data_IF_349865447462
#
_entry.id   IF_349865447462
#
_cell.length_a   1.000
_cell.length_b   1.000
_cell.length_c   1.000
_cell.angle_alpha   90.00
_cell.angle_beta   90.00
_cell.angle_gamma   90.00
#
_symmetry.space_group_name_H-M   'P 1'
#
loop_
_entity.id
_entity.type
_entity.pdbx_description
1 polymer ?
#
# COMPACT_ATOMS: atom_id res chain seq x y z
N UNK A 1 7.79 21.27 29.07
CA UNK A 1 6.99 20.09 28.18
C UNK A 1 7.62 18.51 28.18
N UNK A 2 7.32 17.49 29.18
CA UNK A 2 8.07 16.44 28.91
C UNK A 2 7.76 15.44 27.64
N UNK A 3 8.61 15.51 26.67
CA UNK A 3 8.79 14.82 25.29
C UNK A 3 8.30 13.73 25.82
N UNK A 4 6.90 12.97 25.83
CA UNK A 4 7.18 11.22 25.25
C UNK A 4 7.94 10.60 24.93
N UNK A 5 8.71 9.17 25.55
CA UNK A 5 9.85 9.17 24.43
C UNK A 5 9.05 8.47 23.20
N UNK A 6 9.90 8.87 22.32
CA UNK A 6 9.64 8.02 21.18
C UNK A 6 9.09 6.63 20.99
N UNK A 7 7.82 6.05 20.13
CA UNK A 7 7.47 4.91 20.26
C UNK A 7 8.72 4.19 19.33
N UNK A 8 8.85 3.51 19.69
CA UNK A 8 10.40 2.44 18.61
C UNK A 8 9.57 1.20 17.91
N UNK A 9 9.55 1.62 16.33
CA UNK A 9 9.75 0.65 15.14
C UNK A 9 10.20 -0.26 14.71
N UNK A 10 10.10 -1.32 14.57
CA UNK A 10 10.73 -2.67 13.43
C UNK A 10 10.05 -2.13 12.39
N UNK A 11 11.06 -2.10 11.28
CA UNK A 11 10.97 -2.18 10.64
C UNK A 11 11.42 -3.66 9.41
N UNK A 12 10.28 -4.53 8.64
CA UNK A 12 10.37 -5.30 8.03
C UNK A 12 10.43 -5.36 6.97
N UNK A 13 11.22 -5.43 5.89
CA UNK A 13 11.24 -4.99 4.58
C UNK A 13 11.64 -6.48 3.42
N UNK A 14 11.42 -6.48 2.19
CA UNK A 14 12.12 -7.38 1.47
C UNK A 14 13.45 -6.82 1.06
N UNK A 15 13.81 -5.61 0.95
CA UNK A 15 15.07 -5.24 0.12
C UNK A 15 14.97 -3.68 0.24
N UNK A 16 16.29 -3.32 0.48
CA UNK A 16 16.54 -1.93 0.24
C UNK A 16 17.35 -1.29 -1.04
N UNK A 17 16.88 -1.04 -2.02
CA UNK A 17 18.27 -0.62 -3.12
C UNK A 17 18.90 0.43 -3.37
N UNK A 18 20.01 0.60 -3.51
CA UNK A 18 20.65 2.15 -3.34
C UNK A 18 19.92 2.78 -4.77
N UNK A 19 20.43 2.09 -5.85
CA UNK A 19 20.09 3.25 -7.30
C UNK A 19 18.58 2.58 -7.53
N UNK A 20 17.79 1.64 -7.16
CA UNK A 20 16.47 2.18 -7.62
C UNK A 20 15.35 2.64 -6.08
N UNK A 21 14.44 3.29 -6.37
CA UNK A 21 13.36 3.89 -5.49
C UNK A 21 12.68 2.57 -5.04
N UNK A 22 13.36 1.75 -3.86
CA UNK A 22 12.59 0.93 -3.19
C UNK A 22 11.83 1.89 -2.29
N UNK A 23 9.97 1.15 -2.30
CA UNK A 23 9.51 1.42 -1.29
C UNK A 23 9.94 1.40 0.38
N UNK A 24 10.68 0.29 0.36
CA UNK A 24 11.14 0.25 2.14
C UNK A 24 12.47 1.60 2.00
N UNK A 25 13.24 1.90 1.08
CA UNK A 25 14.12 3.11 1.35
C UNK A 25 13.39 4.28 1.51
N UNK A 26 12.38 4.58 0.62
CA UNK A 26 11.52 5.97 0.59
C UNK A 26 10.96 5.89 2.03
N UNK A 27 10.43 4.98 2.70
CA UNK A 27 9.56 4.69 4.19
C UNK A 27 10.58 4.79 5.01
N UNK A 28 11.47 3.81 5.43
CA UNK A 28 12.70 4.08 6.40
C UNK A 28 13.36 4.78 6.28
N UNK A 29 14.08 5.30 5.14
CA UNK A 29 15.09 6.37 4.68
C UNK A 29 14.34 7.83 5.74
N UNK A 30 12.89 8.00 5.25
CA UNK A 30 12.72 9.03 6.08
C UNK A 30 12.65 9.13 7.84
N UNK A 31 12.76 7.58 8.43
CA UNK A 31 12.96 7.33 9.79
C UNK A 31 14.38 7.70 10.38
N UNK A 32 15.40 7.02 9.73
CA UNK A 32 16.65 7.15 9.57
C UNK A 32 17.34 8.72 9.31
N UNK A 33 16.81 9.45 8.55
CA UNK A 33 17.32 10.22 7.38
C UNK A 33 16.94 11.74 8.18
N UNK A 34 15.72 11.47 8.13
CA UNK A 34 14.50 12.76 8.08
C UNK A 34 13.49 13.01 6.66
N UNK A 35 12.72 13.78 6.89
CA UNK A 35 11.94 14.09 5.40
C UNK A 35 12.64 14.56 4.59
N UNK A 36 13.97 15.23 4.76
CA UNK A 36 14.72 15.93 3.54
C UNK A 36 15.69 14.58 3.28
N UNK A 37 16.08 13.66 3.95
CA UNK A 37 17.22 12.85 3.88
C UNK A 37 18.36 13.39 4.66
N UNK A 38 18.78 14.37 5.05
CA UNK A 38 20.09 15.15 5.20
C UNK A 38 20.15 15.07 7.00
N UNK A 39 19.51 14.25 7.91
CA UNK A 39 19.81 14.13 9.20
C UNK A 39 19.46 15.21 9.71
N UNK A 40 18.38 15.87 9.23
CA UNK A 40 17.89 16.79 10.21
C UNK A 40 16.57 17.06 10.15
N UNK A 41 15.31 17.76 11.35
CA UNK A 41 14.30 17.65 11.66
C UNK A 41 13.77 18.72 10.13
N UNK A 42 12.43 18.65 10.13
CA UNK A 42 11.18 17.43 10.65
C UNK A 42 11.73 15.78 10.17
N UNK A 43 11.45 15.34 11.48
CA UNK A 43 11.36 13.64 11.36
C UNK A 43 10.27 13.24 11.75
N UNK A 44 9.53 11.65 11.54
CA UNK A 44 8.56 11.24 12.23
C UNK A 44 8.98 11.33 13.60
N UNK A 45 7.68 11.41 14.65
CA UNK A 45 7.73 11.23 15.89
C UNK A 45 8.04 9.56 16.50
N UNK A 46 8.24 8.50 15.88
CA UNK A 46 8.24 7.40 16.53
C UNK A 46 9.64 7.07 15.62
N UNK A 47 10.55 5.98 16.38
CA UNK A 47 12.16 5.63 16.07
C UNK A 47 11.86 4.49 15.35
N UNK A 48 12.93 3.71 14.01
CA UNK A 48 12.95 2.97 13.82
C UNK A 48 14.31 2.56 14.80
N UNK A 49 14.10 1.34 15.30
CA UNK A 49 15.45 1.34 16.58
C UNK A 49 15.86 -0.88 15.68
N UNK A 50 15.09 -1.26 14.74
CA UNK A 50 15.49 -2.29 14.21
C UNK A 50 15.26 -2.59 12.85
N UNK A 51 16.14 -2.78 12.06
CA UNK A 51 15.55 -3.84 10.65
C UNK A 51 16.18 -4.91 10.84
N UNK A 52 15.39 -5.19 9.59
CA UNK A 52 15.25 -7.11 9.03
C UNK A 52 14.86 -6.61 6.99
N UNK A 53 15.45 -7.29 6.37
CA UNK A 53 15.57 -7.75 5.28
C UNK A 53 15.70 -9.25 4.82
N UNK A 54 14.51 -9.50 4.01
CA UNK A 54 14.58 -10.83 3.86
C UNK A 54 15.96 -11.32 2.73
N UNK A 55 16.04 -10.32 1.85
CA UNK A 55 16.73 -10.24 0.47
C UNK A 55 18.28 -9.34 0.75
N UNK A 56 19.36 -9.33 0.75
CA UNK A 56 20.86 -8.56 0.50
C UNK A 56 21.21 -8.97 -0.78
N UNK A 57 21.09 -8.67 -2.04
CA UNK A 57 21.42 -8.49 -3.40
C UNK A 57 22.59 -7.61 -3.41
N UNK A 58 24.15 -7.47 -3.94
CA UNK A 58 24.78 -6.46 -3.97
C UNK A 58 24.31 -4.88 -4.08
N UNK A 59 23.36 -4.85 -4.46
CA UNK A 59 22.71 -3.36 -4.61
C UNK A 59 22.00 -3.34 -3.10
N UNK A 60 21.61 -4.22 -2.46
CA UNK A 60 21.01 -3.72 -1.10
C UNK A 60 21.73 -2.86 -0.04
N UNK A 61 21.19 -1.53 0.73
CA UNK A 61 21.86 -0.69 1.69
C UNK A 61 21.50 -0.85 3.31
N UNK A 62 20.52 -1.97 3.62
CA UNK A 62 20.38 -2.36 5.00
C UNK A 62 21.05 -2.02 5.67
N UNK A 63 22.70 -3.01 5.51
CA UNK A 63 23.83 -3.52 6.32
C UNK A 63 24.50 -2.18 6.28
N UNK A 64 24.09 -1.45 5.47
CA UNK A 64 25.16 0.39 5.55
C UNK A 64 24.39 1.37 6.28
N UNK A 65 22.96 1.18 6.53
CA UNK A 65 22.78 1.91 7.30
C UNK A 65 22.55 2.04 8.15
N UNK A 66 22.38 -0.04 8.84
CA UNK A 66 22.77 0.11 10.14
C UNK A 66 24.10 0.30 10.69
N UNK A 67 25.14 0.38 9.97
CA UNK A 67 26.48 1.09 10.29
C UNK A 67 26.67 2.14 9.94
N UNK A 68 25.71 3.13 9.52
CA UNK A 68 25.95 4.75 9.57
C UNK A 68 24.99 4.98 10.75
N UNK A 69 23.94 4.43 11.08
CA UNK A 69 23.18 4.88 12.38
C UNK A 69 22.86 4.31 13.21
N UNK A 70 23.79 3.26 13.29
CA UNK A 70 23.66 2.23 14.44
C UNK A 70 22.39 1.65 15.01
N UNK A 71 21.68 1.43 13.90
CA UNK A 71 20.34 0.27 14.40
C UNK A 71 20.56 -1.14 13.11
N UNK A 72 20.66 -1.53 14.58
CA UNK A 72 20.96 -3.09 14.32
C UNK A 72 19.92 -3.60 13.03
N UNK A 73 20.53 -4.54 12.08
CA UNK A 73 19.64 -5.30 11.17
C UNK A 73 19.94 -6.53 11.79
N UNK A 74 18.51 -7.32 11.91
CA UNK A 74 18.42 -8.42 12.38
C UNK A 74 17.79 -9.28 11.16
N UNK A 75 18.76 -11.04 11.52
CA UNK A 75 18.38 -12.31 10.76
C UNK A 75 17.20 -12.77 10.89
N UNK A 76 16.74 -12.56 11.68
CA UNK A 76 15.02 -12.76 11.43
C UNK A 76 14.61 -11.77 12.18
N UNK A 77 12.87 -12.06 11.50
CA UNK A 77 11.80 -10.90 12.32
C UNK A 77 11.47 -11.07 13.61
N UNK A 78 11.57 -12.74 14.26
CA UNK A 78 11.45 -12.28 15.52
C UNK A 78 12.54 -11.64 16.88
N UNK A 79 13.66 -11.64 15.75
CA UNK A 79 15.25 -10.74 16.86
C UNK A 79 14.80 -9.75 16.41
N UNK A 80 14.65 -8.91 15.25
CA UNK A 80 14.17 -7.57 15.20
C UNK A 80 13.17 -7.21 15.94
N UNK A 81 12.08 -7.41 15.79
CA UNK A 81 10.79 -7.30 17.05
C UNK A 81 10.86 -7.14 18.40
N UNK A 82 12.15 -8.19 19.09
CA UNK A 82 12.25 -8.45 20.64
C UNK A 82 13.90 -7.55 21.03
N UNK A 83 14.55 -6.92 20.07
CA UNK A 83 15.83 -6.59 19.84
C UNK A 83 16.86 -7.83 20.15
N UNK A 84 16.61 -8.93 19.74
CA UNK A 84 17.67 -10.10 20.45
C UNK A 84 17.35 -10.36 21.52
N UNK A 85 16.33 -9.88 22.48
CA UNK A 85 15.49 -10.42 23.79
C UNK A 85 14.48 -11.58 23.61
N UNK A 86 14.18 -11.92 25.03
CA UNK A 86 12.92 -13.02 24.68
C UNK A 86 11.66 -12.27 24.66
N UNK A 87 11.41 -10.61 25.06
CA UNK A 87 10.46 -9.97 25.41
C UNK A 87 10.37 -8.96 24.04
N UNK A 88 9.26 -8.80 23.44
CA UNK A 88 8.37 -7.77 22.60
C UNK A 88 9.31 -6.53 22.98
N UNK A 89 10.25 -6.04 22.43
CA UNK A 89 11.11 -4.59 22.49
C UNK A 89 10.47 -3.71 21.43
N UNK A 90 9.66 -3.34 20.55
CA UNK A 90 9.03 -2.92 19.93
C UNK A 90 7.72 -1.95 20.37
N UNK A 91 6.90 -0.69 19.65
CA UNK A 91 5.65 -0.55 19.94
C UNK A 91 5.08 -0.74 18.64
N UNK A 92 5.61 -0.86 17.49
CA UNK A 92 4.92 -1.08 16.20
C UNK A 92 5.68 -1.77 15.28
N UNK A 93 5.34 -1.89 13.65
CA UNK A 93 5.76 -2.41 13.09
C UNK A 93 5.82 -2.13 11.71
N UNK A 94 6.52 -1.78 10.75
CA UNK A 94 6.51 -1.32 9.25
C UNK A 94 6.70 -2.94 8.58
N UNK A 95 5.74 -3.33 8.23
CA UNK A 95 5.95 -4.15 6.87
C UNK A 95 5.99 -3.86 5.53
N UNK A 96 7.32 -3.35 5.17
CA UNK A 96 7.11 -3.34 3.79
C UNK A 96 7.72 -4.41 2.67
N UNK A 97 7.41 -4.80 2.74
CA UNK A 97 7.25 -6.00 1.49
C UNK A 97 6.97 -5.69 0.39
N UNK A 98 7.37 -5.18 -0.25
CA UNK A 98 7.90 -4.88 -2.24
C UNK A 98 9.10 -4.43 -2.32
N UNK A 99 9.26 -5.06 -3.66
CA UNK A 99 10.72 -5.27 -4.40
C UNK A 99 11.01 -6.43 -4.14
N UNK A 100 12.49 -6.37 -5.01
CA UNK A 100 13.39 -7.77 -4.31
C UNK A 100 12.85 -8.67 -5.80
N UNK A 101 13.23 -10.24 -6.01
CA UNK A 101 13.09 -10.86 -6.92
C UNK A 101 12.72 -11.97 -6.29
N UNK A 102 11.34 -12.14 -6.68
CA UNK A 102 10.31 -12.48 -6.25
C UNK A 102 9.38 -12.88 -8.09
N UNK A 103 8.75 -14.61 -7.81
CA UNK A 103 8.50 -14.60 -8.86
C UNK A 103 6.77 -13.98 -9.56
N UNK A 104 6.44 -13.98 -10.47
CA UNK A 104 4.85 -13.69 -10.98
C UNK A 104 4.05 -15.44 -11.16
N UNK A 105 2.96 -14.71 -10.84
CA UNK A 105 1.81 -15.84 -11.28
C UNK A 105 1.67 -15.86 -12.44
N UNK A 106 0.31 -16.57 -13.24
CA UNK A 106 -0.71 -16.31 -14.23
C UNK A 106 -1.19 -15.87 -14.20
N UNK A 107 -1.55 -14.41 -13.60
CA UNK A 107 -2.55 -13.59 -13.16
C UNK A 107 -1.32 -12.06 -13.21
N UNK A 108 -0.38 -12.23 -13.39
CA UNK A 108 1.13 -10.98 -13.55
C UNK A 108 1.16 -10.59 -12.28
N UNK A 109 0.40 -10.97 -11.06
CA UNK A 109 1.02 -10.96 -9.96
C UNK A 109 2.03 -11.07 -9.14
N UNK A 110 3.01 -9.90 -8.61
CA UNK A 110 4.75 -10.66 -8.29
C UNK A 110 4.11 -10.70 -6.75
N UNK A 111 4.62 -12.40 -6.49
CA UNK A 111 4.00 -12.90 -5.50
C UNK A 111 5.23 -12.38 -4.50
N UNK A 112 5.38 -11.33 -3.88
CA UNK A 112 5.74 -10.87 -2.84
C UNK A 112 4.93 -11.21 -1.93
N UNK A 113 6.29 -11.50 -0.41
CA UNK A 113 5.84 -12.11 0.51
C UNK A 113 5.11 -11.42 1.86
N UNK A 114 4.28 -10.82 1.56
CA UNK A 114 3.78 -9.83 2.89
C UNK A 114 2.40 -10.67 3.44
N UNK A 115 2.38 -11.97 3.12
CA UNK A 115 1.83 -13.05 4.35
C UNK A 115 2.66 -13.69 4.73
N UNK A 116 4.09 -14.11 4.34
CA UNK A 116 4.99 -15.32 4.91
C UNK A 116 5.68 -14.51 6.04
N UNK A 117 6.01 -12.82 5.78
CA UNK A 117 6.42 -12.12 6.67
C UNK A 117 5.75 -11.89 7.65
N UNK A 118 4.29 -11.47 7.71
CA UNK A 118 3.31 -11.38 8.26
C UNK A 118 2.90 -12.54 9.34
N UNK A 119 3.06 -13.59 9.02
CA UNK A 119 3.01 -14.91 9.72
C UNK A 119 3.95 -14.63 10.53
N UNK A 120 5.51 -14.30 10.64
CA UNK A 120 6.57 -14.19 11.60
C UNK A 120 6.07 -13.60 12.45
N UNK A 121 5.75 -12.07 12.30
CA UNK A 121 5.39 -11.15 12.94
C UNK A 121 4.30 -11.72 14.18
N UNK A 122 2.99 -12.14 13.12
CA UNK A 122 1.89 -12.93 14.60
C UNK A 122 2.50 -13.92 14.98
N UNK A 123 3.52 -14.79 14.48
CA UNK A 123 3.81 -15.76 15.38
C UNK A 123 4.98 -15.20 16.55
N UNK A 124 5.71 -14.30 16.60
CA UNK A 124 6.69 -13.59 17.37
C UNK A 124 5.90 -12.96 18.43
N UNK A 125 4.35 -12.22 17.87
CA UNK A 125 3.43 -11.72 18.92
C UNK A 125 2.92 -12.97 19.89
N UNK A 126 2.70 -14.30 19.55
CA UNK A 126 2.35 -15.55 20.02
C UNK A 126 3.00 -15.93 20.98
N UNK A 127 4.45 -15.83 20.66
CA UNK A 127 5.42 -16.17 21.34
C UNK A 127 5.60 -15.34 22.73
N UNK A 128 5.97 -13.80 22.81
CA UNK A 128 5.97 -12.72 23.46
C UNK A 128 4.47 -12.86 24.54
N UNK A 129 3.74 -13.25 23.96
CA UNK A 129 1.98 -12.85 24.30
C UNK A 129 1.95 -11.26 24.82
N UNK A 130 2.20 -10.79 23.63
CA UNK A 130 1.88 -8.92 23.46
C UNK A 130 1.95 -8.77 21.73
N UNK A 131 1.53 -8.07 21.11
CA UNK A 131 0.97 -7.77 19.83
C UNK A 131 1.12 -5.90 20.08
N UNK A 132 1.67 -5.76 18.93
CA UNK A 132 1.73 -4.38 18.63
C UNK A 132 1.00 -3.42 17.30
N UNK A 133 0.81 -2.50 16.75
CA UNK A 133 0.18 -2.05 15.70
C UNK A 133 0.92 -2.25 14.26
N UNK A 134 0.38 -2.99 13.75
CA UNK A 134 1.02 -3.00 11.97
C UNK A 134 0.43 -2.63 11.12
N UNK A 135 1.16 -1.72 10.78
CA UNK A 135 1.49 -0.96 8.81
C UNK A 135 2.00 -2.02 8.02
N UNK A 136 0.72 -2.12 6.64
CA UNK A 136 1.43 -3.38 5.77
C UNK A 136 1.64 -2.09 4.60
N UNK A 137 2.64 -1.92 4.01
CA UNK A 137 2.53 -1.48 2.97
C UNK A 137 1.89 -1.92 2.01
N UNK A 138 0.71 -1.31 1.26
CA UNK A 138 0.08 -1.47 -0.29
C UNK A 138 -0.82 -2.20 0.60
N UNK A 139 -1.83 -3.33 -0.64
CA UNK A 139 -2.63 -4.36 0.05
C UNK A 139 -2.00 -5.27 0.81
N UNK A 140 -3.03 -6.01 1.45
CA UNK A 140 -2.95 -6.76 2.56
C UNK A 140 -1.77 -8.33 1.73
N UNK A 141 -2.63 -8.90 0.52
CA UNK A 141 -2.01 -9.74 -0.39
C UNK A 141 -2.05 -9.70 -1.39
N UNK A 142 -1.71 -10.29 -2.42
CA UNK A 142 -2.15 -10.70 -3.95
C UNK A 142 -3.21 -11.91 -3.82
N UNK A 143 -3.13 -12.81 -2.43
CA UNK A 143 -4.30 -14.15 -2.33
C UNK A 143 -5.32 -13.33 -1.33
N UNK A 144 -6.51 -13.02 -1.91
CA UNK A 144 -7.71 -13.14 -1.02
C UNK A 144 -7.62 -14.07 0.71
N UNK A 145 -7.21 -15.56 0.07
CA UNK A 145 -7.34 -16.18 1.52
C UNK A 145 -6.19 -15.91 2.03
N UNK A 146 -5.02 -15.34 1.69
CA UNK A 146 -3.92 -15.21 2.76
C UNK A 146 -4.53 -13.65 3.05
N UNK A 147 -4.79 -12.73 2.73
CA UNK A 147 -4.91 -11.37 2.92
C UNK A 147 -6.42 -11.51 4.06
N UNK A 148 -7.56 -12.15 3.98
CA UNK A 148 -8.15 -12.76 4.97
C UNK A 148 -8.14 -13.32 6.09
N UNK A 149 -6.23 -14.29 6.14
CA UNK A 149 -6.21 -14.42 7.21
C UNK A 149 -5.31 -13.66 8.07
N UNK A 150 -4.99 -13.04 7.32
CA UNK A 150 -4.23 -11.43 7.53
C UNK A 150 -4.82 -10.78 8.61
N UNK A 151 -5.82 -10.57 8.19
CA UNK A 151 -6.79 -9.98 8.71
C UNK A 151 -7.61 -10.60 10.04
N UNK A 152 -7.91 -12.15 9.94
CA UNK A 152 -8.35 -13.22 11.05
C UNK A 152 -7.24 -12.91 12.14
N UNK A 153 -6.46 -13.16 11.73
CA UNK A 153 -5.07 -13.29 12.63
C UNK A 153 -4.80 -12.05 13.69
N UNK A 154 -5.26 -10.68 13.10
CA UNK A 154 -4.78 -9.52 13.40
C UNK A 154 -5.91 -9.02 14.59
N UNK A 155 -7.32 -10.19 14.52
CA UNK A 155 -8.58 -9.85 15.51
C UNK A 155 -8.03 -10.73 16.44
N UNK A 156 -7.38 -12.02 15.86
CA UNK A 156 -7.28 -13.05 16.75
C UNK A 156 -6.41 -12.68 18.38
N UNK A 157 -5.06 -11.85 17.40
CA UNK A 157 -4.14 -11.66 18.28
C UNK A 157 -4.17 -10.38 19.23
N UNK A 158 -5.62 -9.20 18.63
CA UNK A 158 -5.76 -7.73 19.31
C UNK A 158 -4.93 -6.91 18.42
N UNK A 159 -4.53 -6.69 17.88
CA UNK A 159 -3.64 -6.06 17.61
C UNK A 159 -4.42 -4.64 16.58
N UNK A 160 -4.22 -3.35 16.20
CA UNK A 160 -4.45 -2.40 14.63
C UNK A 160 -3.78 -3.19 13.78
N UNK A 161 -4.05 -3.10 12.78
CA UNK A 161 -3.52 -3.23 11.57
C UNK A 161 -4.27 -2.63 10.71
N UNK A 162 -3.58 -1.74 10.27
CA UNK A 162 -3.58 -0.78 8.93
C UNK A 162 -2.98 -1.18 7.35
N UNK A 163 -3.47 -0.98 6.30
CA UNK A 163 -2.72 -1.17 5.01
C UNK A 163 -3.21 -0.16 3.89
N UNK A 164 -2.26 -0.33 3.29
CA UNK A 164 -2.72 1.05 1.83
C UNK A 164 -1.31 1.75 1.58
N UNK A 165 -1.56 2.40 0.06
CA UNK A 165 -0.28 2.88 -0.42
C UNK A 165 -0.74 4.52 0.33
N UNK A 166 0.13 5.29 -0.15
CA UNK A 166 0.12 6.82 0.31
C UNK A 166 -1.07 7.42 -0.76
N UNK A 167 -1.67 7.14 -2.06
CA UNK A 167 -2.54 7.42 -2.54
C UNK A 167 -3.70 7.99 -2.12
N UNK A 168 -4.54 7.22 -0.90
CA UNK A 168 -5.18 8.68 -0.30
C UNK A 168 -5.27 9.67 0.62
N UNK A 169 -3.45 9.76 0.67
CA UNK A 169 -3.03 10.84 1.53
C UNK A 169 -2.12 11.82 0.70
N UNK A 170 -2.36 11.63 -0.92
CA UNK A 170 -1.23 12.36 -1.73
C UNK A 170 -2.09 13.94 -2.16
N UNK A 171 -1.33 14.57 -2.50
CA UNK A 171 -1.87 15.76 -2.75
C UNK A 171 -2.01 15.98 -3.82
N UNK A 172 -3.48 16.76 -4.40
CA UNK A 172 -4.16 16.62 -5.51
C UNK A 172 -3.85 17.72 -6.25
N UNK A 173 -4.53 17.88 -7.80
CA UNK A 173 -4.31 18.79 -8.42
C UNK A 173 -5.70 19.19 -9.37
N UNK A 174 -6.62 19.69 -9.28
CA UNK A 174 -6.89 20.83 -8.25
C UNK A 174 -6.95 20.05 -6.76
N UNK A 175 -6.52 20.55 -5.77
CA UNK A 175 -6.82 20.07 -4.44
C UNK A 175 -7.86 19.86 -3.84
N UNK A 176 -8.65 18.98 -4.39
CA UNK A 176 -9.96 19.10 -3.95
C UNK A 176 -10.69 17.74 -2.79
N UNK A 177 -10.99 18.91 -1.57
CA UNK A 177 -11.85 17.22 -0.82
C UNK A 177 -12.88 16.84 -1.17
N UNK A 178 -13.38 15.72 -1.15
CA UNK A 178 -14.87 15.76 -1.20
C UNK A 178 -15.89 15.90 -0.19
N UNK A 179 -16.49 16.31 -0.16
CA UNK A 179 -17.45 16.60 0.88
C UNK A 179 -18.02 15.86 2.21
N UNK A 180 -17.53 15.72 3.00
CA UNK A 180 -18.07 14.98 3.88
C UNK A 180 -19.56 14.69 3.80
N UNK A 181 -20.16 13.57 3.67
CA UNK A 181 -21.82 13.18 3.48
C UNK A 181 -22.41 13.15 2.31
N UNK A 182 -21.55 14.08 0.82
CA UNK A 182 -21.98 13.79 -0.21
C UNK A 182 -22.17 12.90 -1.00
N UNK A 183 -23.43 13.59 -1.65
CA UNK A 183 -23.82 12.28 -2.79
C UNK A 183 -23.39 12.29 -4.09
N UNK A 184 -22.70 10.72 -3.83
CA UNK A 184 -21.96 10.27 -5.00
C UNK A 184 -23.05 9.15 -5.67
N UNK A 185 -22.66 9.01 -6.79
CA UNK A 185 -23.41 8.22 -7.59
C UNK A 185 -22.20 6.93 -8.43
N UNK A 186 -21.23 8.27 -9.07
CA UNK A 186 -20.24 7.33 -9.93
C UNK A 186 -18.91 7.78 -9.80
N UNK A 187 -17.79 6.78 -9.97
CA UNK A 187 -16.46 7.20 -10.01
C UNK A 187 -16.21 7.07 -10.59
N UNK A 188 -14.63 7.29 -12.02
CA UNK A 188 -14.18 6.85 -13.08
C UNK A 188 -12.36 7.53 -12.26
N UNK A 189 -11.66 6.91 -12.92
CA UNK A 189 -10.37 7.05 -12.89
C UNK A 189 -9.55 6.26 -14.06
N UNK A 190 -8.79 7.11 -14.70
CA UNK A 190 -7.98 6.82 -15.79
C UNK A 190 -6.46 6.96 -15.24
N UNK A 191 -6.07 6.08 -15.54
CA UNK A 191 -3.98 6.08 -15.05
C UNK A 191 -3.81 5.03 -16.18
N UNK A 192 -2.47 5.34 -16.49
CA UNK A 192 -1.66 4.14 -17.20
C UNK A 192 -0.98 2.98 -16.32
N UNK A 193 -0.61 1.45 -16.41
CA UNK A 193 0.27 1.01 -15.52
C UNK A 193 -0.31 -0.57 -15.55
N UNK A 194 0.85 -1.07 -15.05
CA UNK A 194 0.27 -2.98 -14.20
C UNK A 194 -0.88 -2.96 -13.94
N UNK A 195 -1.47 -3.89 -14.04
CA UNK A 195 -2.87 -4.48 -13.41
C UNK A 195 -3.12 -4.43 -11.94
N UNK A 196 -1.81 -5.21 -11.47
CA UNK A 196 -1.63 -5.87 -10.19
C UNK A 196 -1.12 -4.21 -9.36
N UNK A 197 -0.54 -3.70 -9.70
CA UNK A 197 0.51 -2.94 -8.90
C UNK A 197 0.10 -1.18 -9.21
N UNK A 198 -0.60 -1.15 -10.26
CA UNK A 198 -1.15 0.52 -10.58
C UNK A 198 -2.96 -0.02 -10.26
N UNK A 199 -3.32 -0.81 -10.69
CA UNK A 199 -4.62 -1.56 -11.00
C UNK A 199 -5.30 -0.81 -9.59
N UNK A 200 -4.45 -1.48 -8.27
CA UNK A 200 -4.93 -1.07 -6.87
C UNK A 200 -4.55 0.47 -6.36
N UNK A 201 -3.79 0.97 -6.80
CA UNK A 201 -3.61 2.31 -6.85
C UNK A 201 -5.08 3.43 -7.46
N UNK A 202 -5.36 2.97 -8.50
CA UNK A 202 -6.33 3.29 -9.17
C UNK A 202 -7.69 3.09 -8.40
N UNK A 203 -7.58 2.10 -7.58
CA UNK A 203 -9.16 1.80 -7.03
C UNK A 203 -8.84 2.65 -5.62
N UNK A 204 -7.85 2.97 -4.84
CA UNK A 204 -7.92 3.89 -3.62
C UNK A 204 -7.88 5.16 -4.09
N UNK A 205 -7.19 5.67 -4.99
CA UNK A 205 -7.92 7.02 -5.68
C UNK A 205 -9.06 7.60 -6.10
N UNK A 206 -9.98 5.95 -6.47
CA UNK A 206 -11.56 6.58 -6.22
C UNK A 206 -11.48 6.33 -5.17
N UNK A 207 -11.63 5.50 -4.16
CA UNK A 207 -12.14 5.40 -2.63
C UNK A 207 -11.72 6.00 -1.85
N UNK A 208 -10.52 7.20 -2.03
CA UNK A 208 -10.75 8.02 -1.02
C UNK A 208 -11.34 9.22 -1.05
N UNK A 209 -11.76 9.16 -2.84
CA UNK A 209 -12.74 10.43 -2.39
C UNK A 209 -14.41 9.77 -1.92
N UNK A 210 -14.88 8.59 -2.57
CA UNK A 210 -15.90 8.55 -2.53
C UNK A 210 -16.54 7.64 -1.09
N UNK A 211 -15.72 7.30 -0.56
CA UNK A 211 -16.40 6.71 0.97
C UNK A 211 -16.39 8.02 1.69
N UNK A 212 -16.30 8.81 1.72
CA UNK A 212 -17.21 10.26 2.38
C UNK A 212 -18.25 10.47 2.02
N UNK A 213 -18.77 9.61 1.26
CA UNK A 213 -20.61 10.04 0.93
C UNK A 213 -21.19 9.46 1.79
N UNK A 214 -22.33 9.72 1.56
CA UNK A 214 -23.89 9.64 2.67
C UNK A 214 -23.23 8.21 3.40
N UNK A 215 -23.42 8.04 4.66
CA UNK A 215 -23.20 6.36 5.09
C UNK A 215 -22.23 6.05 4.86
N UNK A 216 -21.18 6.66 4.66
CA UNK A 216 -19.91 5.84 4.51
C UNK A 216 -19.43 4.55 3.32
N UNK A 217 -18.39 3.99 3.50
CA UNK A 217 -17.99 2.42 2.78
C UNK A 217 -19.01 1.37 3.79
N UNK A 218 -20.17 0.40 2.90
CA UNK A 218 -20.28 -0.47 3.40
C UNK A 218 -20.09 -2.04 2.75
N UNK A 219 -19.15 -1.80 1.97
CA UNK A 219 -18.84 -2.85 1.05
C UNK A 219 -18.87 -3.00 -0.34
N UNK A 220 -18.53 -4.22 -0.89
CA UNK A 220 -17.96 -3.87 -2.46
C UNK A 220 -20.06 -5.31 -2.91
N UNK A 221 -20.37 -5.67 -3.57
CA UNK A 221 -21.47 -5.85 -4.06
C UNK A 221 -20.83 -6.69 -5.55
N UNK A 222 -20.03 -6.25 -5.90
CA UNK A 222 -19.69 -7.53 -7.02
C UNK A 222 -18.40 -6.25 -8.04
N UNK A 223 -17.33 -7.07 -8.70
CA UNK A 223 -16.18 -6.74 -9.20
C UNK A 223 -16.47 -7.31 -10.46
N UNK A 224 -16.05 -6.73 -11.60
CA UNK A 224 -16.33 -6.98 -12.97
C UNK A 224 -14.77 -6.46 -14.15
N UNK A 225 -14.49 -7.00 -14.22
CA UNK A 225 -13.19 -6.76 -15.47
C UNK A 225 -13.66 -7.06 -16.68
N UNK A 226 -12.89 -6.16 -17.41
CA UNK A 226 -13.64 -5.85 -18.71
C UNK A 226 -12.11 -5.56 -19.77
N UNK A 227 -11.99 -6.47 -20.66
CA UNK A 227 -10.57 -6.27 -21.62
C UNK A 227 -10.81 -6.16 -22.95
N UNK A 228 -10.10 -5.90 -23.43
CA UNK A 228 -10.17 -5.25 -25.07
C UNK A 228 -11.58 -4.52 -25.17
N UNK A 229 -12.22 -4.97 -26.65
CA UNK A 229 -13.90 -4.26 -27.25
C UNK A 229 -14.43 -4.23 -26.14
N UNK A 230 -14.92 -5.03 -25.10
CA UNK A 230 -15.54 -5.05 -24.17
C UNK A 230 -15.53 -3.39 -23.75
N UNK A 231 -14.38 -3.22 -23.33
CA UNK A 231 -13.94 -1.76 -22.55
C UNK A 231 -14.88 -0.76 -23.45
N UNK A 232 -14.37 -0.68 -24.59
CA UNK A 232 -14.93 0.64 -25.71
C UNK A 232 -16.39 -0.18 -25.54
N UNK A 233 -17.10 -0.57 -25.23
CA UNK A 233 -18.63 -1.44 -25.63
C UNK A 233 -19.22 -0.79 -24.26
N UNK A 234 -18.83 -0.80 -23.93
CA UNK A 234 -19.53 -0.44 -21.92
C UNK A 234 -19.40 0.75 -22.37
N UNK A 235 -18.10 1.49 -22.64
CA UNK A 235 -17.96 3.27 -22.55
C UNK A 235 -19.07 3.90 -23.70
N UNK A 236 -18.81 3.09 -24.87
CA UNK A 236 -19.88 3.64 -25.77
C UNK A 236 -21.01 3.95 -25.52
N UNK A 237 -21.96 2.68 -24.81
CA UNK A 237 -23.09 2.35 -24.10
C UNK A 237 -23.33 2.99 -22.74
N UNK A 238 -22.73 3.49 -21.70
CA UNK A 238 -22.55 4.21 -20.88
C UNK A 238 -22.59 5.71 -20.69
N UNK A 239 -23.42 6.50 -21.00
CA UNK A 239 -23.46 7.73 -20.80
C UNK A 239 -22.72 8.73 -19.89
N UNK A 240 -23.13 8.31 -18.33
CA UNK A 240 -21.86 8.58 -17.37
C UNK A 240 -20.83 8.25 -16.89
N UNK A 241 -20.43 6.96 -17.69
CA UNK A 241 -18.99 6.48 -17.54
C UNK A 241 -18.21 7.28 -18.74
N UNK A 242 -18.77 7.26 -20.24
CA UNK A 242 -18.25 8.37 -20.88
C UNK A 242 -18.08 10.51 -20.77
N UNK A 243 -18.88 10.37 -20.01
CA UNK A 243 -18.64 11.66 -19.48
C UNK A 243 -18.07 11.79 -18.22
N UNK A 244 -17.79 11.05 -17.58
CA UNK A 244 -16.34 11.38 -16.51
C UNK A 244 -15.25 10.82 -16.71
N UNK A 245 -15.24 9.64 -18.17
CA UNK A 245 -14.11 9.85 -18.67
C UNK A 245 -13.20 10.49 -19.57
N UNK A 246 -13.84 11.37 -20.16
CA UNK A 246 -13.52 12.35 -20.61
C UNK A 246 -13.37 13.45 -19.93
N UNK A 247 -13.89 13.48 -18.83
CA UNK A 247 -13.62 14.42 -17.95
C UNK A 247 -12.26 14.71 -17.18
N UNK A 248 -12.02 12.85 -17.02
CA UNK A 248 -11.12 12.60 -16.71
C UNK A 248 -9.57 12.53 -17.11
N UNK A 249 -9.63 12.26 -18.71
CA UNK A 249 -8.53 12.55 -19.87
C UNK A 249 -8.78 13.67 -19.82
N UNK A 250 -9.55 14.92 -19.95
CA UNK A 250 -9.08 16.44 -19.86
C UNK A 250 -8.04 17.33 -19.07
N UNK A 251 -7.90 16.16 -18.16
CA UNK A 251 -7.14 16.85 -16.24
C UNK A 251 -5.52 16.15 -16.78
N UNK A 252 -5.66 15.18 -17.98
CA UNK A 252 -4.20 14.31 -18.33
C UNK A 252 -3.19 15.45 -18.52
N UNK A 253 -1.71 15.79 -17.60
CA UNK A 253 -1.20 17.03 -18.09
C UNK A 253 0.08 15.97 -19.28
N UNK A 254 -0.18 14.90 -19.62
CA UNK A 254 0.53 14.43 -20.63
C UNK A 254 -0.28 14.46 -22.12
N UNK A 255 0.41 14.26 -22.90
CA UNK A 255 -0.09 14.13 -24.44
C UNK A 255 -0.88 12.26 -24.17
N UNK A 256 -2.47 12.46 -24.21
CA UNK A 256 -2.91 11.04 -24.58
C UNK A 256 -2.79 10.54 -26.03
N UNK A 257 -2.33 9.23 -26.03
CA UNK A 257 -2.61 8.62 -27.50
C UNK A 257 -4.33 8.19 -27.61
N UNK A 258 -4.73 7.59 -28.60
CA UNK A 258 -6.33 7.24 -27.89
C UNK A 258 -6.18 5.72 -27.06
N UNK A 259 -6.70 5.84 -26.05
CA UNK A 259 -6.55 4.53 -25.32
C UNK A 259 -7.25 3.33 -25.62
N UNK A 260 -8.23 3.16 -26.96
CA UNK A 260 -8.44 2.10 -27.94
C UNK A 260 -7.32 1.74 -28.70
N UNK A 261 -6.46 1.98 -28.58
CA UNK A 261 -5.40 1.38 -29.12
C UNK A 261 -4.41 0.60 -27.96
N UNK A 262 -4.80 0.91 -26.68
CA UNK A 262 -3.75 0.06 -25.75
C UNK A 262 -4.19 -1.63 -25.57
N UNK A 263 -3.91 -2.44 -26.20
CA UNK A 263 -4.03 -3.74 -26.31
C UNK A 263 -3.75 -4.75 -25.03
N UNK A 264 -3.32 -3.87 -23.60
CA UNK A 264 -3.39 -4.12 -22.32
C UNK A 264 -4.20 -3.57 -21.39
N UNK A 265 -5.05 -2.42 -22.37
CA UNK A 265 -6.31 -1.59 -21.17
C UNK A 265 -7.31 -2.77 -20.57
N UNK A 266 -7.47 -2.63 -19.33
CA UNK A 266 -8.62 -3.07 -19.03
C UNK A 266 -9.30 -2.22 -18.02
N UNK A 267 -10.80 -2.67 -17.64
CA UNK A 267 -11.62 -1.99 -16.77
C UNK A 267 -12.14 -2.73 -16.24
N UNK A 268 -12.21 -1.94 -14.76
CA UNK A 268 -12.65 -2.78 -13.55
C UNK A 268 -13.78 -1.88 -13.08
N UNK A 269 -14.69 -2.76 -13.13
CA UNK A 269 -16.54 -2.02 -12.66
C UNK A 269 -16.74 -2.37 -11.36
N UNK A 270 -16.81 -1.75 -10.23
CA UNK A 270 -17.16 -2.11 -9.12
C UNK A 270 -18.41 -1.38 -8.71
N UNK A 271 -19.35 -2.54 -8.08
CA UNK A 271 -20.64 -2.20 -7.19
C UNK A 271 -20.82 -2.00 -6.04
N UNK A 272 -20.74 -0.99 -5.37
CA UNK A 272 -21.07 -0.89 -4.04
C UNK A 272 -22.62 -1.14 -3.56
N UNK A 273 -22.22 -1.56 -2.71
CA UNK A 273 -23.63 -1.75 -1.47
C UNK A 273 -24.83 -0.59 -1.55
N UNK A 274 -24.26 0.10 -1.75
CA UNK A 274 -24.92 1.37 -1.19
C UNK A 274 -25.63 1.76 -3.16
N UNK A 275 -25.50 1.39 -3.97
CA UNK A 275 -25.43 1.48 -5.39
C UNK A 275 -24.27 2.56 -6.14
N UNK A 276 -23.58 2.99 -5.36
CA UNK A 276 -22.33 3.79 -6.26
C UNK A 276 -21.67 2.70 -7.06
N UNK A 277 -21.41 3.31 -8.17
CA UNK A 277 -20.75 2.11 -9.23
C UNK A 277 -18.98 3.17 -9.70
N UNK A 278 -18.42 2.71 -9.53
CA UNK A 278 -16.53 2.74 -9.91
C UNK A 278 -16.52 2.42 -11.00
N UNK A 279 -15.77 2.77 -12.25
CA UNK A 279 -15.40 2.18 -13.39
C UNK A 279 -13.69 3.38 -13.70
N UNK A 280 -12.70 2.28 -13.52
CA UNK A 280 -10.94 2.22 -13.15
C UNK A 280 -10.82 1.52 -14.35
N UNK A 281 -10.21 2.66 -15.07
CA UNK A 281 -9.67 2.27 -16.85
C UNK A 281 -8.05 2.53 -16.40
N UNK A 282 -7.47 1.66 -16.60
CA UNK A 282 -6.07 0.89 -17.14
C UNK A 282 -5.30 1.36 -18.60
#
# INVERSE_FOLDING_TARGET
MNREEPKKIAAISTVIWKDKASHARTIVGKYLFGFNEDGQEPRPRSEVVSLYTHQTPDDDISCDWGRQTGVPVFRTVHEALTLGTEDLAVDGVLLVAEHGDYEFNDKEQKLYPRFELFLQIADSFRRTGRSVPVFNDKHLSYSWVNARRMYDLSKELDFEFMAGSSIPVNYRAPEIEFPWGGRTRHGVVVAPGPIDSYGFHMLETVQCLIERRTGGEIGVEAVQCLEGEEIWRFLDSTPWAQKLFDAALARSEVPQEDPRGDDRAALFRVWHCDGVETAIFR
#
